data_IF_571090520170
#
_entry.id   IF_571090520170
#
_cell.length_a   1.000
_cell.length_b   1.000
_cell.length_c   1.000
_cell.angle_alpha   90.00
_cell.angle_beta   90.00
_cell.angle_gamma   90.00
#
_symmetry.space_group_name_H-M   'P 1'
#
loop_
_entity.id
_entity.type
_entity.pdbx_description
1 polymer ?
#
# COMPACT_ATOMS: atom_id res chain seq x y z
N UNK A 1 -73.59 9.40 -9.95
CA UNK A 1 -72.64 9.55 -9.68
C UNK A 1 -72.26 9.64 -11.06
N UNK A 2 -71.01 10.62 -11.07
CA UNK A 2 -70.47 10.42 -12.46
C UNK A 2 -68.73 9.78 -12.45
N UNK A 3 -69.23 8.73 -13.51
CA UNK A 3 -68.62 7.43 -13.82
C UNK A 3 -67.10 8.58 -14.80
N UNK A 4 -66.50 8.55 -13.69
CA UNK A 4 -64.64 9.31 -14.30
C UNK A 4 -64.07 7.63 -14.87
N UNK A 5 -64.42 7.87 -16.06
CA UNK A 5 -63.35 6.52 -16.67
C UNK A 5 -61.86 7.27 -16.91
N UNK A 6 -60.51 6.94 -15.83
CA UNK A 6 -59.68 7.07 -16.02
C UNK A 6 -58.72 6.72 -16.93
N UNK A 7 -58.78 7.10 -18.79
CA UNK A 7 -58.51 6.77 -19.70
C UNK A 7 -56.79 7.10 -19.11
N UNK A 8 -55.84 6.00 -18.76
CA UNK A 8 -54.12 6.29 -18.38
C UNK A 8 -53.99 6.46 -20.31
N UNK A 9 -53.35 7.75 -20.17
CA UNK A 9 -52.79 7.91 -21.56
C UNK A 9 -51.66 6.78 -21.50
N UNK A 10 -51.34 5.78 -22.33
CA UNK A 10 -50.56 5.11 -22.97
C UNK A 10 -50.47 4.38 -23.85
N UNK A 11 -51.73 4.44 -24.68
CA UNK A 11 -52.09 3.62 -26.16
C UNK A 11 -51.45 4.73 -27.15
N UNK A 12 -49.93 4.90 -27.17
CA UNK A 12 -49.63 4.55 -28.62
C UNK A 12 -48.01 3.85 -29.24
N UNK A 13 -48.72 2.78 -28.99
CA UNK A 13 -48.17 2.05 -29.89
C UNK A 13 -48.57 1.87 -30.93
N UNK A 14 -47.87 2.16 -32.41
CA UNK A 14 -48.32 2.44 -33.64
C UNK A 14 -48.56 1.27 -33.92
N UNK A 15 -49.69 1.10 -35.17
CA UNK A 15 -50.05 0.01 -35.47
C UNK A 15 -49.56 -1.03 -36.14
N UNK A 16 -48.33 -0.85 -36.65
CA UNK A 16 -47.41 -2.03 -36.82
C UNK A 16 -46.30 -2.14 -35.88
N UNK A 17 -46.39 -1.83 -34.35
CA UNK A 17 -45.73 -2.14 -33.50
C UNK A 17 -46.23 -4.02 -33.10
N UNK A 18 -45.29 -4.45 -32.88
CA UNK A 18 -45.08 -5.87 -32.31
C UNK A 18 -45.32 -5.48 -30.62
N UNK A 19 -45.44 -4.84 -30.11
CA UNK A 19 -45.63 -4.29 -28.62
C UNK A 19 -47.14 -3.87 -28.28
N UNK A 20 -47.38 -4.37 -27.22
CA UNK A 20 -48.75 -3.32 -26.74
C UNK A 20 -48.92 -4.06 -24.96
N UNK A 21 -49.93 -3.04 -24.42
CA UNK A 21 -49.63 -2.89 -23.34
C UNK A 21 -51.17 -3.48 -22.74
N UNK A 22 -51.16 -4.48 -21.51
CA UNK A 22 -52.26 -5.16 -20.57
C UNK A 22 -52.83 -3.93 -19.87
N UNK A 23 -54.27 -4.08 -19.66
CA UNK A 23 -55.04 -2.94 -18.50
C UNK A 23 -53.89 -2.97 -17.09
N UNK A 24 -53.28 -3.63 -16.64
CA UNK A 24 -52.34 -3.73 -15.27
C UNK A 24 -50.92 -2.59 -15.82
N UNK A 25 -50.72 -2.75 -17.25
CA UNK A 25 -49.59 -1.81 -17.66
C UNK A 25 -48.19 -2.98 -17.97
N UNK A 26 -48.33 -4.13 -17.74
CA UNK A 26 -47.64 -5.12 -18.61
C UNK A 26 -47.37 -5.06 -20.14
N UNK A 27 -45.93 -4.94 -20.82
CA UNK A 27 -45.57 -5.17 -22.06
C UNK A 27 -45.34 -6.46 -22.94
N UNK A 28 -46.39 -6.49 -23.53
CA UNK A 28 -46.99 -7.97 -24.58
C UNK A 28 -46.17 -7.10 -25.73
N UNK A 29 -44.82 -8.12 -26.05
CA UNK A 29 -44.11 -8.24 -27.21
C UNK A 29 -44.14 -9.38 -27.90
N UNK A 30 -44.78 -9.18 -29.23
CA UNK A 30 -45.44 -10.55 -29.99
C UNK A 30 -44.18 -11.23 -31.33
N UNK A 31 -44.31 -11.92 -31.65
CA UNK A 31 -42.84 -12.24 -32.49
C UNK A 31 -41.25 -11.95 -32.35
N UNK A 32 -41.25 -12.17 -31.03
CA UNK A 32 -39.88 -11.75 -30.91
C UNK A 32 -38.59 -12.92 -31.21
N UNK A 33 -37.49 -12.29 -31.97
CA UNK A 33 -36.96 -12.84 -32.78
C UNK A 33 -36.01 -13.41 -31.17
N UNK A 34 -35.69 -14.61 -30.75
CA UNK A 34 -34.70 -15.40 -29.34
C UNK A 34 -34.37 -15.98 -29.89
N UNK A 35 -33.87 -16.65 -30.98
CA UNK A 35 -32.44 -17.72 -31.25
C UNK A 35 -32.52 -17.42 -32.56
N UNK A 36 -31.12 -18.25 -33.69
CA UNK A 36 -30.96 -17.86 -34.98
C UNK A 36 -30.23 -19.13 -35.21
N UNK A 37 -30.85 -20.25 -36.59
CA UNK A 37 -30.14 -21.29 -36.80
C UNK A 37 -30.09 -21.74 -37.94
N UNK A 38 -29.55 -22.32 -38.83
CA UNK A 38 -27.93 -22.19 -38.40
C UNK A 38 -27.13 -20.94 -37.79
N UNK A 39 -26.48 -21.19 -37.36
CA UNK A 39 -25.24 -20.32 -36.78
C UNK A 39 -24.02 -21.09 -35.75
N UNK A 40 -22.68 -20.24 -36.24
CA UNK A 40 -21.64 -20.44 -35.34
C UNK A 40 -21.20 -19.26 -34.58
N UNK A 41 -21.59 -19.73 -32.95
CA UNK A 41 -20.85 -18.55 -31.74
C UNK A 41 -19.49 -18.63 -31.20
N UNK A 42 -19.33 -17.39 -31.32
CA UNK A 42 -17.94 -17.77 -30.44
C UNK A 42 -18.03 -18.01 -28.67
N UNK A 43 -17.22 -18.95 -28.34
CA UNK A 43 -17.43 -18.83 -27.09
C UNK A 43 -16.05 -19.06 -26.28
N UNK A 44 -15.94 -18.93 -25.04
CA UNK A 44 -14.22 -18.59 -24.46
C UNK A 44 -14.53 -20.09 -23.88
N UNK A 45 -13.62 -21.06 -23.43
CA UNK A 45 -13.24 -22.20 -23.14
C UNK A 45 -13.47 -22.30 -21.89
N UNK A 46 -13.33 -21.18 -20.77
CA UNK A 46 -14.11 -21.03 -19.08
C UNK A 46 -15.06 -21.21 -19.38
N UNK A 47 -16.21 -21.05 -20.08
CA UNK A 47 -17.89 -21.05 -20.21
C UNK A 47 -17.99 -22.98 -20.06
N UNK A 48 -16.95 -23.65 -20.66
CA UNK A 48 -17.25 -25.30 -20.28
C UNK A 48 -16.31 -25.71 -19.71
N UNK A 49 -16.38 -25.91 -18.31
CA UNK A 49 -15.39 -26.46 -17.30
C UNK A 49 -15.03 -28.24 -17.34
N UNK A 50 -15.60 -28.15 -18.43
CA UNK A 50 -15.56 -30.15 -18.71
C UNK A 50 -14.55 -30.14 -19.89
N UNK A 51 -14.07 -28.64 -20.71
CA UNK A 51 -13.83 -28.86 -21.97
C UNK A 51 -12.14 -29.04 -21.70
N UNK A 52 -11.64 -29.97 -21.85
CA UNK A 52 -9.90 -30.18 -22.18
C UNK A 52 -9.74 -29.99 -23.38
N UNK A 53 -8.30 -29.40 -23.36
CA UNK A 53 -7.32 -29.21 -23.91
C UNK A 53 -7.41 -27.85 -24.69
N UNK A 54 -7.91 -27.25 -24.49
CA UNK A 54 -7.69 -25.60 -24.62
C UNK A 54 -7.25 -24.73 -22.92
N UNK A 55 -6.92 -23.78 -23.57
CA UNK A 55 -6.97 -22.50 -22.44
C UNK A 55 -7.74 -21.82 -22.05
N UNK A 56 -8.51 -21.92 -20.92
CA UNK A 56 -9.57 -20.88 -20.37
C UNK A 56 -9.98 -19.80 -20.98
N UNK A 57 -9.02 -19.04 -21.63
CA UNK A 57 -9.04 -17.63 -22.34
C UNK A 57 -9.14 -18.12 -23.84
N UNK A 58 -9.11 -19.26 -24.36
CA UNK A 58 -8.94 -19.61 -25.58
C UNK A 58 -10.34 -18.73 -26.44
N UNK A 59 -10.60 -18.53 -27.35
CA UNK A 59 -12.18 -18.30 -28.56
C UNK A 59 -12.47 -19.80 -29.06
N UNK A 60 -13.81 -20.22 -28.54
CA UNK A 60 -14.28 -21.61 -29.17
C UNK A 60 -15.24 -21.49 -30.18
N UNK A 61 -15.08 -21.78 -31.64
CA UNK A 61 -16.94 -21.78 -32.24
C UNK A 61 -17.13 -22.79 -32.21
N UNK A 62 -18.22 -22.65 -31.52
CA UNK A 62 -19.42 -23.51 -31.28
C UNK A 62 -20.44 -23.23 -32.35
N UNK A 63 -20.84 -24.51 -33.16
CA UNK A 63 -22.48 -24.50 -34.70
C UNK A 63 -23.53 -24.59 -33.37
N UNK A 64 -24.58 -24.02 -33.95
CA UNK A 64 -25.52 -24.68 -33.83
C UNK A 64 -26.51 -24.98 -34.21
N UNK A 65 -26.76 -26.05 -34.86
CA UNK A 65 -27.73 -26.73 -35.84
C UNK A 65 -29.08 -26.53 -35.87
N UNK A 66 -29.20 -26.37 -37.04
CA UNK A 66 -31.04 -25.65 -36.95
C UNK A 66 -31.89 -27.39 -36.64
N UNK A 67 -31.38 -27.95 -36.88
CA UNK A 67 -32.28 -29.75 -36.58
C UNK A 67 -31.92 -29.90 -35.26
N UNK A 68 -31.44 -29.26 -34.85
CA UNK A 68 -30.69 -29.30 -32.98
C UNK A 68 -32.13 -28.08 -32.24
N UNK A 69 -31.86 -26.69 -32.55
CA UNK A 69 -32.36 -25.80 -32.30
C UNK A 69 -33.78 -25.52 -32.49
N UNK A 70 -34.64 -26.08 -34.02
CA UNK A 70 -35.52 -26.67 -34.13
C UNK A 70 -36.59 -27.76 -34.04
N UNK A 71 -35.84 -28.60 -33.12
CA UNK A 71 -36.57 -29.64 -32.49
C UNK A 71 -38.32 -30.10 -32.14
N UNK A 72 -39.01 -30.34 -32.26
CA UNK A 72 -40.29 -30.07 -31.55
C UNK A 72 -39.71 -30.20 -29.97
N UNK A 73 -39.05 -31.16 -29.37
CA UNK A 73 -38.81 -31.10 -27.69
C UNK A 73 -38.04 -29.68 -27.41
N UNK A 74 -37.20 -29.38 -28.35
CA UNK A 74 -36.38 -27.87 -27.47
C UNK A 74 -37.11 -26.69 -27.91
N UNK A 75 -37.99 -26.85 -29.09
CA UNK A 75 -39.34 -25.54 -29.37
C UNK A 75 -40.02 -25.60 -27.97
N UNK A 76 -40.44 -27.05 -27.22
CA UNK A 76 -41.77 -26.88 -26.89
C UNK A 76 -41.43 -26.27 -25.12
N UNK A 77 -40.01 -27.20 -24.80
CA UNK A 77 -38.77 -26.54 -23.51
C UNK A 77 -39.14 -25.31 -23.07
N UNK A 78 -39.03 -24.31 -24.53
CA UNK A 78 -38.80 -23.10 -23.75
C UNK A 78 -40.47 -22.19 -23.84
N UNK A 79 -41.38 -22.77 -23.74
CA UNK A 79 -42.66 -22.44 -23.80
C UNK A 79 -43.25 -22.40 -22.38
N UNK A 80 -42.90 -21.30 -22.06
CA UNK A 80 -44.00 -20.87 -20.70
C UNK A 80 -42.68 -20.95 -19.61
N UNK A 81 -41.50 -20.74 -19.70
CA UNK A 81 -39.87 -20.50 -19.51
C UNK A 81 -40.17 -19.06 -18.86
N UNK A 82 -39.11 -18.33 -17.95
CA UNK A 82 -38.59 -17.00 -17.37
C UNK A 82 -38.22 -16.40 -18.32
N UNK A 83 -38.92 -15.14 -18.84
CA UNK A 83 -37.86 -13.86 -19.66
C UNK A 83 -37.09 -13.40 -18.04
N UNK A 84 -35.50 -12.86 -18.10
CA UNK A 84 -35.04 -12.97 -16.82
C UNK A 84 -34.39 -11.16 -17.45
N UNK A 85 -33.97 -10.58 -16.37
CA UNK A 85 -33.16 -9.83 -16.71
C UNK A 85 -31.69 -9.80 -16.46
N UNK A 86 -30.92 -9.79 -17.69
CA UNK A 86 -29.85 -10.45 -18.41
C UNK A 86 -29.74 -12.15 -17.41
N UNK A 87 -28.72 -12.70 -17.86
CA UNK A 87 -28.29 -14.18 -17.70
C UNK A 87 -28.29 -14.51 -16.01
N UNK A 88 -28.84 -15.44 -15.37
CA UNK A 88 -28.94 -15.16 -13.84
C UNK A 88 -27.35 -15.71 -13.65
N UNK A 89 -26.85 -15.62 -12.38
CA UNK A 89 -25.42 -16.43 -11.62
C UNK A 89 -25.63 -18.10 -12.80
N UNK A 90 -24.45 -18.44 -13.31
CA UNK A 90 -24.06 -19.65 -13.54
C UNK A 90 -25.06 -20.17 -14.75
N UNK A 91 -25.83 -18.81 -15.42
CA UNK A 91 -26.70 -19.31 -16.41
C UNK A 91 -28.03 -20.34 -16.21
N UNK A 92 -28.35 -19.69 -15.18
CA UNK A 92 -30.04 -21.03 -14.72
C UNK A 92 -30.69 -20.21 -13.57
N UNK A 93 -31.76 -19.84 -14.18
CA UNK A 93 -32.96 -19.54 -13.16
C UNK A 93 -33.14 -20.74 -12.32
N UNK A 94 -33.67 -20.50 -10.87
CA UNK A 94 -34.09 -21.48 -9.89
C UNK A 94 -34.85 -20.59 -8.54
N UNK A 95 -35.23 -21.78 -7.85
CA UNK A 95 -36.09 -20.88 -6.68
C UNK A 95 -35.16 -19.99 -5.67
N UNK A 96 -33.66 -19.85 -5.58
CA UNK A 96 -33.14 -19.37 -4.84
C UNK A 96 -32.66 -17.74 -5.38
N UNK A 97 -32.66 -17.70 -6.67
CA UNK A 97 -32.56 -16.28 -7.85
C UNK A 97 -33.82 -15.63 -8.48
N UNK A 98 -34.38 -16.53 -8.73
CA UNK A 98 -35.72 -16.35 -9.43
C UNK A 98 -36.38 -14.55 -9.18
N UNK A 99 -36.67 -14.48 -7.96
CA UNK A 99 -37.09 -13.21 -7.48
C UNK A 99 -36.50 -12.16 -7.91
N UNK A 100 -35.02 -12.31 -8.41
CA UNK A 100 -33.96 -10.76 -8.15
C UNK A 100 -34.15 -11.14 -9.88
N UNK A 101 -34.32 -11.69 -10.78
CA UNK A 101 -33.80 -11.74 -12.43
C UNK A 101 -35.01 -12.01 -12.83
N UNK A 102 -35.92 -12.62 -12.51
CA UNK A 102 -37.50 -13.10 -13.34
C UNK A 102 -38.40 -11.62 -13.63
N UNK A 103 -38.36 -11.54 -15.01
CA UNK A 103 -39.37 -9.70 -15.33
C UNK A 103 -40.22 -10.17 -15.91
N UNK A 104 -40.72 -11.59 -16.54
CA UNK A 104 -41.76 -11.92 -16.95
C UNK A 104 -41.70 -13.28 -17.65
N UNK A 105 -42.41 -13.55 -18.66
CA UNK A 105 -42.49 -15.00 -19.47
C UNK A 105 -42.65 -14.77 -20.32
N UNK A 106 -42.04 -16.48 -21.39
CA UNK A 106 -42.22 -16.73 -22.85
C UNK A 106 -43.18 -17.57 -23.18
N UNK A 107 -43.92 -17.57 -24.04
CA UNK A 107 -44.81 -18.38 -24.63
C UNK A 107 -45.50 -18.49 -25.94
N UNK A 108 -45.79 -19.05 -27.08
CA UNK A 108 -46.04 -19.22 -28.03
C UNK A 108 -44.66 -19.71 -29.17
N UNK A 109 -44.00 -20.20 -28.39
CA UNK A 109 -42.50 -20.69 -29.51
C UNK A 109 -42.75 -21.22 -30.36
N UNK A 110 -41.78 -21.32 -31.43
CA UNK A 110 -42.13 -21.15 -32.53
C UNK A 110 -41.12 -21.40 -33.99
N UNK A 111 -40.74 -22.39 -34.27
CA UNK A 111 -39.75 -21.42 -35.65
C UNK A 111 -40.47 -20.60 -36.90
N UNK A 112 -39.93 -19.56 -37.05
CA UNK A 112 -40.01 -18.68 -38.37
C UNK A 112 -38.49 -18.65 -39.28
N UNK A 113 -38.35 -19.15 -40.15
CA UNK A 113 -37.41 -19.43 -41.02
C UNK A 113 -36.55 -19.56 -40.34
N UNK A 114 -35.24 -19.14 -40.60
CA UNK A 114 -34.07 -19.02 -39.66
C UNK A 114 -33.84 -19.19 -37.97
N UNK A 115 -35.27 -18.42 -37.69
CA UNK A 115 -35.35 -17.71 -36.04
C UNK A 115 -36.36 -18.93 -35.18
N UNK A 116 -35.89 -18.84 -33.98
CA UNK A 116 -36.53 -19.25 -32.74
C UNK A 116 -37.55 -18.05 -32.55
N UNK A 117 -38.30 -18.22 -32.68
CA UNK A 117 -39.78 -16.78 -32.13
C UNK A 117 -40.65 -17.04 -31.32
N UNK A 118 -41.03 -16.44 -30.17
CA UNK A 118 -42.09 -16.33 -28.97
C UNK A 118 -42.48 -14.85 -28.97
N UNK A 119 -43.41 -14.83 -27.90
CA UNK A 119 -43.95 -13.74 -27.37
C UNK A 119 -43.28 -13.85 -25.75
N UNK A 120 -43.17 -12.42 -25.71
CA UNK A 120 -42.73 -11.90 -24.67
C UNK A 120 -43.92 -11.41 -23.78
N UNK A 121 -44.13 -11.85 -22.63
CA UNK A 121 -45.27 -10.85 -21.34
C UNK A 121 -43.54 -10.34 -20.48
N UNK A 122 -43.30 -9.14 -20.67
CA UNK A 122 -42.44 -8.41 -19.59
C UNK A 122 -43.51 -7.85 -18.44
N UNK A 123 -43.79 -7.85 -17.56
CA UNK A 123 -44.32 -7.39 -15.85
C UNK A 123 -43.38 -6.23 -15.12
N UNK A 124 -42.16 -6.59 -15.53
CA UNK A 124 -41.06 -5.80 -14.90
C UNK A 124 -41.18 -4.17 -15.49
N UNK A 125 -40.91 -2.84 -13.96
CA UNK A 125 -41.36 -1.96 -14.91
C UNK A 125 -39.76 -1.01 -15.83
N UNK A 126 -38.82 -1.63 -14.73
CA UNK A 126 -37.51 -0.95 -14.87
C UNK A 126 -37.07 -1.75 -16.79
N UNK A 127 -37.11 -3.14 -16.89
CA UNK A 127 -37.38 -3.53 -18.23
C UNK A 127 -38.07 -3.45 -18.96
N UNK A 128 -39.71 -2.67 -18.75
CA UNK A 128 -40.61 -2.31 -19.97
C UNK A 128 -39.80 -0.75 -20.19
N UNK A 129 -39.63 0.02 -19.30
CA UNK A 129 -38.40 1.71 -19.98
C UNK A 129 -37.65 1.32 -20.61
N UNK A 130 -36.46 0.61 -20.43
CA UNK A 130 -35.64 0.32 -21.39
C UNK A 130 -36.13 -0.23 -22.96
N UNK A 131 -36.54 -1.47 -22.86
CA UNK A 131 -37.62 -1.78 -23.98
C UNK A 131 -38.07 -0.55 -25.01
N UNK A 132 -39.11 0.10 -23.83
CA UNK A 132 -39.47 1.55 -24.83
C UNK A 132 -38.60 2.40 -25.57
N UNK A 133 -37.63 2.67 -24.28
CA UNK A 133 -36.37 3.76 -25.06
C UNK A 133 -35.74 3.02 -25.73
N UNK A 134 -35.47 1.44 -26.03
CA UNK A 134 -34.58 0.42 -26.85
C UNK A 134 -33.25 1.10 -26.65
N UNK A 135 -33.22 1.27 -25.30
CA UNK A 135 -31.57 0.92 -24.71
C UNK A 135 -30.93 -0.76 -24.50
N UNK A 136 -32.22 -1.11 -24.43
CA UNK A 136 -32.20 -3.16 -23.82
C UNK A 136 -33.39 -3.43 -24.84
N UNK A 137 -32.88 -4.24 -25.87
CA UNK A 137 -34.04 -5.07 -26.81
C UNK A 137 -33.66 -6.30 -27.31
N UNK A 138 -32.63 -6.47 -27.60
CA UNK A 138 -31.61 -8.32 -28.04
C UNK A 138 -31.88 -9.26 -26.43
N UNK A 139 -32.24 -10.45 -27.32
CA UNK A 139 -32.36 -11.35 -26.61
C UNK A 139 -30.92 -12.45 -27.54
N UNK A 140 -31.38 -12.98 -25.45
CA UNK A 140 -30.45 -14.39 -25.42
C UNK A 140 -30.78 -15.76 -25.06
N UNK A 141 -30.63 -17.08 -24.88
CA UNK A 141 -31.29 -17.78 -24.52
C UNK A 141 -30.32 -18.20 -22.94
N UNK A 142 -31.10 -18.64 -22.51
CA UNK A 142 -30.77 -19.43 -20.92
C UNK A 142 -31.19 -21.08 -21.35
N UNK A 143 -30.34 -21.99 -21.47
CA UNK A 143 -30.26 -23.12 -21.76
C UNK A 143 -29.33 -24.56 -21.43
N UNK A 144 -29.88 -25.20 -20.88
CA UNK A 144 -29.10 -26.52 -20.95
C UNK A 144 -28.75 -27.28 -21.96
N UNK A 145 -27.45 -27.78 -22.94
CA UNK A 145 -27.57 -28.40 -24.27
C UNK A 145 -25.97 -28.79 -23.93
N UNK A 146 -25.68 -30.20 -24.52
CA UNK A 146 -24.87 -31.18 -24.75
C UNK A 146 -23.96 -30.03 -25.72
N UNK A 147 -22.47 -30.54 -25.50
CA UNK A 147 -21.45 -29.67 -26.24
C UNK A 147 -20.76 -31.18 -27.10
N UNK A 148 -20.96 -31.30 -27.86
CA UNK A 148 -20.36 -32.22 -28.85
C UNK A 148 -18.67 -31.23 -29.50
N UNK A 149 -17.74 -31.80 -29.00
CA UNK A 149 -16.36 -31.18 -29.68
C UNK A 149 -16.07 -32.13 -30.88
N UNK A 150 -16.36 -31.06 -32.27
CA UNK A 150 -16.45 -32.13 -33.31
C UNK A 150 -15.92 -30.76 -34.46
N UNK A 151 -14.77 -30.84 -34.91
CA UNK A 151 -14.27 -30.04 -36.30
C UNK A 151 -15.43 -30.16 -37.32
N UNK A 152 -15.79 -28.97 -37.49
CA UNK A 152 -16.39 -29.35 -38.90
C UNK A 152 -16.93 -27.67 -39.69
N UNK A 153 -17.51 -27.52 -40.49
CA UNK A 153 -17.61 -26.34 -41.27
C UNK A 153 -18.91 -26.28 -41.40
N UNK A 154 -19.98 -24.93 -40.87
CA UNK A 154 -21.49 -24.83 -41.05
C UNK A 154 -21.80 -24.62 -42.27
N UNK A 155 -22.81 -24.40 -42.88
CA UNK A 155 -23.30 -24.14 -44.36
C UNK A 155 -22.68 -23.10 -44.87
N UNK A 156 -22.54 -22.02 -44.04
CA UNK A 156 -21.80 -20.67 -44.70
C UNK A 156 -20.26 -20.81 -44.51
N UNK A 157 -20.01 -21.66 -44.74
CA UNK A 157 -18.09 -21.82 -44.82
C UNK A 157 -17.46 -21.69 -43.58
N UNK A 158 -18.09 -21.35 -42.39
CA UNK A 158 -17.45 -20.77 -41.21
C UNK A 158 -17.07 -22.31 -40.09
N UNK A 159 -15.78 -22.44 -40.65
CA UNK A 159 -15.06 -23.41 -39.25
C UNK A 159 -15.48 -23.31 -38.01
N UNK A 160 -16.30 -24.40 -37.30
CA UNK A 160 -16.19 -24.70 -36.03
C UNK A 160 -15.43 -25.95 -35.02
N UNK A 161 -14.99 -25.81 -33.91
CA UNK A 161 -14.62 -26.79 -33.02
C UNK A 161 -15.78 -27.42 -32.07
N UNK A 162 -16.97 -27.11 -31.80
CA UNK A 162 -17.47 -28.06 -31.56
C UNK A 162 -19.24 -28.02 -31.86
N UNK A 163 -20.37 -28.45 -31.90
CA UNK A 163 -21.29 -28.00 -32.27
C UNK A 163 -22.63 -28.63 -30.84
N UNK A 164 -23.57 -27.78 -30.33
CA UNK A 164 -24.55 -28.16 -29.33
C UNK A 164 -25.33 -28.93 -30.10
N UNK A 165 -26.18 -29.63 -29.19
CA UNK A 165 -27.10 -30.54 -29.54
C UNK A 165 -27.89 -31.37 -28.13
N UNK A 166 -29.02 -31.23 -28.62
CA UNK A 166 -30.32 -31.50 -27.14
C UNK A 166 -30.37 -30.24 -25.98
N UNK A 167 -30.96 -29.69 -26.81
CA UNK A 167 -31.37 -28.11 -26.16
C UNK A 167 -32.37 -28.53 -25.34
N UNK A 168 -32.29 -27.89 -23.96
CA UNK A 168 -33.96 -27.51 -23.25
C UNK A 168 -33.51 -26.40 -22.36
N UNK A 169 -34.40 -25.17 -23.18
CA UNK A 169 -35.02 -24.13 -22.25
C UNK A 169 -35.00 -24.25 -21.10
N UNK A 170 -34.54 -22.89 -20.37
CA UNK A 170 -34.19 -22.46 -18.99
C UNK A 170 -35.34 -20.82 -18.86
N UNK A 171 -34.61 -19.85 -19.37
CA UNK A 171 -35.20 -18.72 -19.53
C UNK A 171 -34.59 -17.88 -21.12
N UNK A 172 -35.09 -16.83 -21.02
CA UNK A 172 -34.80 -15.71 -22.46
C UNK A 172 -34.32 -14.60 -21.42
N UNK A 173 -33.21 -14.17 -21.90
CA UNK A 173 -32.87 -12.84 -21.60
C UNK A 173 -32.71 -11.84 -22.11
N UNK A 174 -33.02 -10.77 -21.45
CA UNK A 174 -32.92 -9.49 -22.08
C UNK A 174 -32.16 -8.81 -21.89
N UNK A 175 -30.96 -8.82 -22.76
CA UNK A 175 -29.81 -8.13 -22.79
C UNK A 175 -29.26 -6.72 -23.65
N UNK A 176 -27.94 -6.58 -23.09
CA UNK A 176 -27.78 -4.98 -24.43
C UNK A 176 -27.26 -5.72 -25.63
N UNK A 177 -26.39 -6.82 -25.52
CA UNK A 177 -26.40 -7.28 -26.59
C UNK A 177 -26.45 -8.62 -26.99
N UNK A 178 -27.02 -9.69 -27.55
CA UNK A 178 -26.74 -10.95 -27.64
C UNK A 178 -26.11 -11.53 -28.31
N UNK A 179 -25.73 -12.88 -28.26
CA UNK A 179 -24.82 -13.83 -28.61
C UNK A 179 -25.46 -13.90 -30.62
N UNK A 180 -26.85 -14.09 -30.57
CA UNK A 180 -27.08 -13.87 -32.17
C UNK A 180 -27.10 -13.16 -32.51
N UNK A 181 -26.41 -11.89 -32.14
CA UNK A 181 -26.42 -10.85 -32.48
C UNK A 181 -27.95 -9.92 -33.24
N UNK A 182 -27.77 -8.75 -33.53
CA UNK A 182 -28.94 -7.39 -33.24
C UNK A 182 -30.17 -8.21 -34.06
N UNK A 183 -29.97 -9.32 -34.98
CA UNK A 183 -31.28 -9.33 -35.24
C UNK A 183 -32.35 -10.53 -34.35
N UNK A 184 -31.56 -11.26 -33.16
CA UNK A 184 -32.67 -11.43 -32.00
C UNK A 184 -32.61 -10.53 -31.32
N UNK A 185 -33.94 -9.84 -31.11
CA UNK A 185 -34.25 -8.95 -30.88
C UNK A 185 -36.01 -8.75 -30.76
N UNK A 186 -36.35 -7.72 -29.28
CA UNK A 186 -37.78 -7.46 -29.61
C UNK A 186 -37.52 -6.23 -30.40
N UNK A 187 -38.39 -6.47 -31.50
CA UNK A 187 -38.27 -4.86 -32.71
C UNK A 187 -39.20 -5.27 -33.96
N UNK A 188 -39.83 -3.93 -34.75
CA UNK A 188 -40.78 -4.06 -35.24
C UNK A 188 -40.16 -4.33 -37.14
N UNK A 189 -40.78 -4.64 -37.57
CA UNK A 189 -39.79 -4.97 -39.08
C UNK A 189 -39.15 -4.19 -39.68
N UNK A 190 -39.10 -2.61 -39.70
CA UNK A 190 -38.41 -1.56 -39.59
C UNK A 190 -37.64 -0.96 -39.17
N UNK A 191 -36.55 -1.74 -37.87
CA UNK A 191 -35.07 -0.77 -37.72
C UNK A 191 -34.03 -1.37 -38.21
N UNK A 192 -33.38 -0.73 -38.87
CA UNK A 192 -31.77 -1.69 -39.11
C UNK A 192 -30.96 -1.01 -38.09
N UNK A 193 -30.27 -2.54 -37.55
CA UNK A 193 -29.72 -1.99 -36.49
C UNK A 193 -28.40 -1.36 -36.42
N UNK A 194 -28.29 -0.86 -35.61
CA UNK A 194 -27.01 -0.03 -35.25
C UNK A 194 -26.62 -0.57 -33.55
N UNK A 195 -26.31 -1.92 -33.88
CA UNK A 195 -26.18 -2.65 -32.31
C UNK A 195 -24.87 -3.38 -32.78
N UNK A 196 -23.66 -3.09 -31.99
CA UNK A 196 -22.25 -3.51 -32.04
C UNK A 196 -22.42 -4.90 -30.91
N UNK A 197 -21.66 -5.71 -31.51
CA UNK A 197 -21.90 -7.03 -30.70
C UNK A 197 -21.61 -7.11 -29.33
N UNK A 198 -21.38 -8.70 -28.83
CA UNK A 198 -21.36 -8.29 -27.47
C UNK A 198 -19.95 -7.74 -26.92
N UNK A 199 -20.29 -6.86 -25.73
CA UNK A 199 -19.13 -6.67 -24.75
C UNK A 199 -18.35 -7.54 -23.82
N UNK A 200 -17.59 -7.91 -23.46
CA UNK A 200 -16.97 -8.81 -22.57
C UNK A 200 -16.31 -7.42 -21.81
N UNK A 201 -16.34 -7.74 -20.29
CA UNK A 201 -15.36 -6.74 -19.66
C UNK A 201 -14.44 -8.01 -19.08
N UNK A 202 -13.36 -7.83 -19.13
CA UNK A 202 -11.88 -8.53 -18.43
C UNK A 202 -10.89 -7.55 -17.85
N UNK A 203 -10.67 -7.74 -16.20
CA UNK A 203 -10.02 -6.44 -15.53
C UNK A 203 -10.38 -4.90 -15.90
N UNK A 204 -11.85 -4.96 -16.05
CA UNK A 204 -11.88 -3.44 -16.65
C UNK A 204 -11.62 -3.08 -18.00
N UNK A 205 -11.47 -4.04 -18.79
CA UNK A 205 -10.82 -3.51 -20.38
C UNK A 205 -12.30 -4.24 -21.41
N UNK A 206 -12.77 -3.40 -22.15
CA UNK A 206 -13.75 -3.91 -23.23
C UNK A 206 -13.52 -4.63 -24.10
N UNK A 207 -14.25 -5.24 -24.50
CA UNK A 207 -13.80 -6.18 -25.49
C UNK A 207 -15.38 -6.39 -26.78
N UNK A 208 -15.41 -5.88 -27.75
CA UNK A 208 -15.95 -6.23 -28.88
C UNK A 208 -16.18 -7.80 -29.63
N UNK A 209 -16.64 -8.69 -29.50
CA UNK A 209 -17.00 -9.93 -30.26
C UNK A 209 -17.53 -9.70 -31.43
N UNK A 210 -16.96 -9.63 -32.40
CA UNK A 210 -16.83 -9.46 -33.70
C UNK A 210 -16.52 -9.05 -35.00
N UNK A 211 -15.56 -7.98 -34.84
CA UNK A 211 -14.63 -7.91 -35.73
C UNK A 211 -13.22 -7.86 -35.95
N UNK A 212 -12.05 -8.17 -36.63
CA UNK A 212 -10.90 -8.03 -36.31
C UNK A 212 -10.04 -7.11 -36.45
N UNK A 213 -11.04 -5.70 -36.26
CA UNK A 213 -9.84 -4.79 -36.15
C UNK A 213 -10.01 -3.83 -34.28
N UNK A 214 -10.61 -4.41 -33.82
CA UNK A 214 -10.13 -4.03 -32.30
C UNK A 214 -9.10 -5.15 -31.54
N UNK A 215 -8.71 -6.26 -32.15
CA UNK A 215 -7.35 -6.44 -31.59
C UNK A 215 -6.41 -5.48 -32.62
N UNK A 216 -6.47 -5.15 -33.80
CA UNK A 216 -5.51 -3.74 -34.01
C UNK A 216 -5.55 -2.70 -33.35
N UNK A 217 -6.34 -2.26 -33.16
CA UNK A 217 -6.72 -1.13 -32.21
C UNK A 217 -6.24 -1.71 -30.82
N UNK A 218 -6.70 -2.82 -30.05
CA UNK A 218 -5.56 -2.97 -29.02
C UNK A 218 -4.51 -3.24 -28.59
N UNK A 219 -3.65 -3.65 -30.02
CA UNK A 219 -2.08 -4.09 -30.10
C UNK A 219 -1.82 -2.63 -30.32
N UNK A 220 -2.57 -1.60 -30.82
CA UNK A 220 -1.98 -0.51 -30.82
C UNK A 220 -1.94 0.58 -29.34
N UNK A 221 -2.96 0.31 -29.12
CA UNK A 221 -3.47 1.09 -27.48
C UNK A 221 -2.24 0.26 -26.79
N UNK A 222 -1.85 -0.62 -26.35
CA UNK A 222 -1.26 -1.95 -26.19
C UNK A 222 0.36 -1.36 -26.27
N UNK A 223 0.53 -0.94 -27.87
CA UNK A 223 1.88 -0.52 -27.92
C UNK A 223 2.01 0.93 -27.36
N UNK A 224 0.98 1.96 -27.69
CA UNK A 224 1.22 3.30 -27.37
C UNK A 224 1.24 2.85 -25.69
N UNK A 225 0.74 2.35 -24.34
CA UNK A 225 0.72 2.11 -23.55
C UNK A 225 2.49 1.75 -22.92
N UNK A 226 2.54 0.71 -23.84
CA UNK A 226 4.34 0.43 -23.85
C UNK A 226 5.14 1.35 -23.96
N UNK A 227 4.92 2.00 -24.86
CA UNK A 227 6.15 3.45 -25.50
C UNK A 227 5.86 4.69 -24.35
N UNK A 228 4.23 4.92 -23.64
CA UNK A 228 4.10 5.21 -22.60
C UNK A 228 4.92 4.93 -21.25
N UNK A 229 4.88 3.89 -20.98
CA UNK A 229 5.36 2.85 -19.81
C UNK A 229 7.53 3.53 -20.01
N UNK A 230 7.62 3.03 -21.24
CA UNK A 230 9.16 2.81 -21.46
C UNK A 230 9.15 4.35 -21.55
N UNK A 231 8.62 5.64 -21.68
CA UNK A 231 8.55 7.01 -21.61
C UNK A 231 8.81 7.77 -20.31
N UNK A 232 7.85 6.85 -19.51
CA UNK A 232 7.88 6.68 -18.09
C UNK A 232 9.09 7.22 -16.88
N UNK A 233 9.19 8.17 -16.54
CA UNK A 233 10.45 7.95 -15.66
C UNK A 233 10.39 8.33 -14.19
N UNK A 234 11.32 6.92 -13.63
CA UNK A 234 10.85 6.66 -12.38
C UNK A 234 11.80 7.86 -11.85
N UNK A 235 11.09 8.76 -10.87
CA UNK A 235 11.89 9.91 -9.88
C UNK A 235 12.39 9.22 -8.55
N UNK A 236 13.71 8.59 -8.06
CA UNK A 236 14.51 8.43 -6.92
C UNK A 236 15.56 10.38 -6.98
N UNK A 237 14.92 10.75 -5.68
CA UNK A 237 16.06 12.22 -5.26
C UNK A 237 15.81 12.90 -6.30
N UNK A 238 16.44 13.55 -6.93
CA UNK A 238 16.60 14.58 -8.06
C UNK A 238 17.52 13.89 -9.34
N UNK A 239 17.01 12.39 -9.79
CA UNK A 239 17.14 11.80 -10.82
C UNK A 239 16.16 11.31 -11.40
N UNK A 240 16.44 11.12 -12.41
CA UNK A 240 14.87 10.31 -13.37
C UNK A 240 15.73 8.85 -13.95
N UNK A 241 14.77 7.97 -13.99
CA UNK A 241 15.26 6.84 -14.57
C UNK A 241 14.27 6.63 -15.65
N UNK A 242 14.69 5.64 -16.97
CA UNK A 242 14.05 5.53 -17.66
C UNK A 242 13.40 3.90 -17.44
N UNK A 243 12.36 3.70 -17.40
CA UNK A 243 11.67 2.57 -17.21
C UNK A 243 11.63 1.51 -18.17
N UNK A 244 12.29 1.42 -19.63
CA UNK A 244 12.34 1.05 -20.50
C UNK A 244 13.08 -0.22 -20.76
N UNK A 245 14.21 -0.40 -19.75
CA UNK A 245 14.92 -1.32 -19.55
C UNK A 245 15.00 -2.05 -18.19
N UNK A 246 13.72 -2.40 -17.52
CA UNK A 246 12.96 -2.66 -16.29
C UNK A 246 13.94 -3.77 -14.89
N UNK A 247 15.26 -4.48 -15.61
CA UNK A 247 16.20 -4.63 -14.82
C UNK A 247 17.13 -3.87 -14.49
N UNK A 248 17.77 -3.03 -15.72
CA UNK A 248 19.29 -1.99 -15.23
C UNK A 248 18.77 -0.78 -14.69
N UNK A 249 16.89 -0.38 -14.57
CA UNK A 249 16.40 0.67 -13.87
C UNK A 249 16.11 0.48 -12.76
N UNK A 250 16.12 -0.64 -12.54
CA UNK A 250 15.66 -1.27 -11.20
C UNK A 250 17.42 -1.83 -10.12
N UNK A 251 17.83 -2.04 -10.89
CA UNK A 251 19.45 -2.40 -9.86
C UNK A 251 20.14 -1.00 -9.85
N UNK A 252 19.68 -0.24 -10.51
CA UNK A 252 20.16 1.73 -10.56
C UNK A 252 19.58 2.11 -9.16
N UNK A 253 18.00 1.78 -9.34
CA UNK A 253 17.54 2.55 -7.61
C UNK A 253 18.29 1.57 -6.58
N UNK A 254 18.39 0.34 -6.64
CA UNK A 254 18.94 -0.29 -5.61
C UNK A 254 20.21 -0.32 -5.18
N UNK A 255 21.64 0.25 -6.50
CA UNK A 255 22.68 0.86 -5.72
C UNK A 255 22.59 2.04 -4.93
N UNK A 256 21.34 3.11 -5.73
CA UNK A 256 21.57 4.51 -4.70
C UNK A 256 20.88 4.47 -4.01
N UNK A 257 19.96 3.95 -3.27
CA UNK A 257 19.36 3.26 -1.95
C UNK A 257 20.34 2.92 -1.41
N UNK A 258 21.37 2.00 -1.31
CA UNK A 258 22.20 1.44 -1.13
C UNK A 258 23.61 2.44 -0.67
N UNK A 259 23.64 2.87 -1.32
CA UNK A 259 24.66 4.24 -1.47
C UNK A 259 24.20 5.48 0.13
N UNK A 260 23.37 5.72 -0.50
CA UNK A 260 22.34 6.25 0.49
C UNK A 260 22.29 6.31 1.73
N UNK A 261 21.54 4.79 1.89
CA UNK A 261 22.19 4.71 3.35
C UNK A 261 22.81 4.20 4.23
N UNK A 262 24.54 3.60 2.99
CA UNK A 262 25.23 3.78 4.07
C UNK A 262 26.44 5.33 4.42
N UNK A 263 25.62 6.32 3.70
CA UNK A 263 26.06 7.90 4.14
C UNK A 263 25.05 8.23 4.89
N UNK A 264 23.94 7.68 5.00
CA UNK A 264 23.09 7.94 6.51
C UNK A 264 23.59 7.56 7.75
N UNK A 265 24.11 6.59 7.31
CA UNK A 265 24.53 5.14 8.71
C UNK A 265 25.84 5.73 9.25
N UNK A 266 26.76 6.52 8.47
CA UNK A 266 27.96 7.03 8.09
C UNK A 266 27.54 8.33 9.26
N UNK A 267 27.00 9.54 8.55
CA UNK A 267 26.36 10.59 9.23
C UNK A 267 25.41 10.45 10.98
N UNK A 268 25.01 9.15 10.98
CA UNK A 268 24.22 9.07 12.35
C UNK A 268 25.61 8.12 13.29
N UNK A 269 26.21 7.84 12.45
CA UNK A 269 27.97 7.24 13.37
C UNK A 269 28.68 8.77 13.65
N UNK A 270 28.73 9.57 12.97
CA UNK A 270 28.92 10.49 13.45
C UNK A 270 28.81 11.59 14.18
N UNK A 271 27.58 11.97 14.02
CA UNK A 271 26.23 12.15 14.98
C UNK A 271 26.36 11.69 16.80
N UNK A 272 26.27 10.52 16.92
CA UNK A 272 26.08 9.83 18.68
C UNK A 272 27.47 9.81 18.72
N UNK A 273 28.61 9.83 17.78
CA UNK A 273 30.34 10.44 18.71
C UNK A 273 30.21 11.71 19.07
N UNK A 274 29.32 12.85 18.71
CA UNK A 274 29.43 13.75 18.88
C UNK A 274 27.99 14.40 20.14
N UNK A 275 27.42 13.46 20.39
CA UNK A 275 26.21 13.72 21.42
C UNK A 275 27.08 14.26 22.88
N UNK A 276 26.48 15.16 23.71
CA UNK A 276 26.65 15.18 24.83
C UNK A 276 26.04 13.62 25.61
N UNK A 277 26.49 12.87 25.48
CA UNK A 277 25.84 11.56 26.38
C UNK A 277 25.70 12.38 28.11
N UNK A 278 24.39 11.93 28.71
CA UNK A 278 23.99 12.13 29.99
C UNK A 278 25.24 11.90 30.87
N UNK A 279 26.31 10.85 30.68
CA UNK A 279 26.74 10.90 31.81
C UNK A 279 27.82 11.78 31.53
N UNK A 280 28.31 12.88 30.37
CA UNK A 280 29.27 13.92 30.02
C UNK A 280 28.77 14.85 30.55
N UNK A 281 27.10 14.96 30.86
CA UNK A 281 26.75 16.31 31.21
C UNK A 281 27.01 16.01 32.72
N UNK A 282 26.82 14.58 33.44
CA UNK A 282 26.71 14.96 34.53
C UNK A 282 28.03 15.39 35.65
N UNK A 283 29.27 14.72 34.80
CA UNK A 283 30.78 14.85 35.30
C UNK A 283 31.08 16.04 34.76
N UNK A 284 30.24 16.90 33.77
CA UNK A 284 30.92 18.54 33.56
C UNK A 284 30.09 19.41 34.34
N UNK A 285 29.12 18.61 34.88
CA UNK A 285 28.25 19.39 36.10
C UNK A 285 29.10 19.21 37.41
N UNK A 286 29.41 17.76 37.68
CA UNK A 286 30.18 17.60 38.90
C UNK A 286 31.52 18.57 38.90
N UNK A 287 32.26 18.30 38.26
CA UNK A 287 34.19 19.37 37.66
C UNK A 287 33.59 20.47 38.18
N UNK A 288 32.36 21.02 37.46
CA UNK A 288 32.07 22.43 37.58
C UNK A 288 31.63 23.17 38.99
N UNK A 289 30.98 22.10 40.00
CA UNK A 289 30.40 21.91 41.29
C UNK A 289 32.28 21.91 41.60
N UNK A 290 33.07 20.78 41.88
CA UNK A 290 34.30 20.99 42.71
C UNK A 290 35.43 22.58 42.53
N UNK A 291 35.24 22.94 41.28
CA UNK A 291 35.77 24.22 41.07
C UNK A 291 35.32 25.18 41.66
N UNK A 292 33.81 25.22 41.74
CA UNK A 292 33.09 26.55 42.77
C UNK A 292 33.53 26.27 43.92
N UNK A 293 33.34 25.03 44.87
CA UNK A 293 33.85 24.50 45.99
C UNK A 293 34.69 25.07 46.18
N UNK A 294 36.23 24.32 45.52
CA UNK A 294 37.32 24.99 45.23
C UNK A 294 37.54 26.39 45.41
N UNK A 295 37.19 27.51 44.07
CA UNK A 295 37.36 28.66 44.20
C UNK A 295 36.91 29.07 45.73
N UNK A 296 35.86 29.12 46.01
CA UNK A 296 35.37 29.74 47.15
C UNK A 296 35.71 29.52 48.59
N UNK A 297 36.91 28.07 49.02
CA UNK A 297 37.28 27.87 49.51
C UNK A 297 38.37 28.94 49.75
N UNK A 298 38.87 29.03 48.23
CA UNK A 298 40.60 29.48 48.15
C UNK A 298 40.15 31.43 48.24
N UNK A 299 38.96 31.38 47.66
CA UNK A 299 38.75 32.96 47.49
C UNK A 299 37.49 33.37 48.18
N UNK A 300 36.78 33.21 49.05
CA UNK A 300 35.65 33.49 49.26
C UNK A 300 34.72 34.79 48.43
N UNK A 301 35.16 35.51 47.99
CA UNK A 301 34.50 36.91 47.17
C UNK A 301 34.88 36.79 45.75
N UNK A 302 35.81 35.37 44.97
CA UNK A 302 35.27 34.90 43.90
C UNK A 302 33.84 35.33 43.22
N UNK A 303 33.86 35.48 41.97
CA UNK A 303 32.59 35.31 41.11
C UNK A 303 32.49 34.06 40.42
N UNK A 304 31.45 33.17 40.54
CA UNK A 304 31.31 32.04 40.24
C UNK A 304 30.20 32.05 39.25
N UNK A 305 28.57 32.89 39.17
CA UNK A 305 27.48 33.21 38.69
C UNK A 305 28.37 33.82 37.29
N UNK A 306 27.41 33.15 35.93
CA UNK A 306 27.92 33.44 35.15
C UNK A 306 29.64 32.99 34.28
N UNK A 307 30.22 32.53 35.21
CA UNK A 307 32.00 32.26 34.49
C UNK A 307 32.45 31.27 34.35
N UNK A 308 32.88 30.90 33.77
CA UNK A 308 33.03 29.21 32.94
C UNK A 308 34.33 28.98 34.03
N UNK A 309 34.66 27.44 34.28
CA UNK A 309 35.41 26.72 35.07
C UNK A 309 37.03 27.69 34.98
N UNK A 310 37.23 27.34 33.71
CA UNK A 310 38.07 28.34 33.63
C UNK A 310 38.83 29.57 33.76
N UNK A 311 37.16 30.80 33.54
CA UNK A 311 37.59 32.11 34.45
C UNK A 311 37.77 32.21 35.39
N UNK A 312 36.89 30.91 36.31
CA UNK A 312 36.76 31.08 37.84
C UNK A 312 38.42 30.66 38.31
N UNK A 313 38.89 29.52 37.66
CA UNK A 313 40.33 29.28 37.96
C UNK A 313 41.14 30.51 37.40
N UNK A 314 41.66 31.21 36.97
CA UNK A 314 42.35 32.57 36.01
C UNK A 314 42.26 33.24 37.89
N UNK A 315 40.92 33.72 37.82
CA UNK A 315 40.66 34.76 38.99
C UNK A 315 40.97 34.27 40.06
N UNK A 316 40.76 32.75 40.50
CA UNK A 316 41.72 32.30 42.04
C UNK A 316 43.10 32.59 41.90
N UNK A 317 43.46 32.71 40.72
CA UNK A 317 45.02 32.55 40.68
C UNK A 317 45.62 33.69 40.50
N UNK A 318 44.64 34.63 40.19
CA UNK A 318 44.98 36.21 40.05
C UNK A 318 44.76 37.30 40.78
N UNK A 319 43.79 36.59 42.07
CA UNK A 319 43.65 36.99 43.19
C UNK A 319 44.27 36.35 44.55
N UNK A 320 45.11 35.30 43.83
CA UNK A 320 46.53 34.73 44.64
C UNK A 320 47.59 34.97 44.49
N UNK A 321 48.08 35.95 43.46
CA UNK A 321 48.82 36.02 42.69
C UNK A 321 50.30 35.99 43.82
N UNK A 322 50.23 36.62 45.15
CA UNK A 322 51.59 36.58 45.96
C UNK A 322 51.83 35.21 46.80
N UNK A 323 51.36 34.36 46.66
CA UNK A 323 51.23 32.88 46.95
C UNK A 323 52.91 32.25 46.50
N UNK A 324 53.30 31.64 47.43
CA UNK A 324 54.32 30.73 47.05
C UNK A 324 54.33 29.72 45.76
N UNK A 325 52.78 29.15 45.80
CA UNK A 325 52.83 28.04 45.02
C UNK A 325 52.17 28.90 43.33
N UNK A 326 51.53 29.79 43.62
CA UNK A 326 51.20 30.54 42.63
C UNK A 326 52.57 31.45 41.88
N UNK A 327 53.39 31.77 42.40
CA UNK A 327 54.84 32.14 42.03
C UNK A 327 55.42 31.30 41.55
N UNK A 328 55.55 30.19 42.09
CA UNK A 328 56.68 28.88 41.64
C UNK A 328 55.79 28.07 40.28
N UNK A 329 54.29 27.88 40.27
CA UNK A 329 54.21 27.44 38.98
C UNK A 329 54.10 28.27 37.94
N UNK A 330 53.65 29.89 38.88
CA UNK A 330 53.23 30.54 37.16
C UNK A 330 54.38 31.51 36.15
N UNK A 331 55.83 31.07 38.02
CA UNK A 331 56.74 31.83 37.31
C UNK A 331 56.94 33.44 36.61
N UNK A 332 56.80 34.07 35.14
CA UNK A 332 57.39 34.72 34.91
C UNK A 332 56.23 35.53 33.77
N UNK A 333 55.09 34.15 33.82
CA UNK A 333 53.72 34.15 33.28
C UNK A 333 52.50 34.67 33.83
N UNK A 334 51.84 35.99 32.88
CA UNK A 334 51.13 36.60 33.54
C UNK A 334 49.42 35.65 32.71
N UNK A 335 48.31 35.49 34.39
CA UNK A 335 47.20 34.70 34.53
C UNK A 335 46.59 34.69 33.12
N UNK A 336 46.98 35.93 32.34
CA UNK A 336 45.83 35.85 31.17
C UNK A 336 47.01 35.35 29.88
N UNK A 337 48.21 35.05 30.07
CA UNK A 337 48.45 34.40 29.29
C UNK A 337 49.06 33.07 29.30
N UNK A 338 48.72 32.41 30.68
CA UNK A 338 48.91 31.43 30.58
C UNK A 338 48.06 30.26 29.42
N UNK A 339 48.86 29.31 29.76
CA UNK A 339 47.82 27.96 28.98
C UNK A 339 46.98 27.15 29.80
N UNK A 340 46.00 26.55 29.46
CA UNK A 340 45.25 26.07 29.86
C UNK A 340 45.40 25.03 31.10
N UNK A 341 46.58 24.04 30.95
CA UNK A 341 47.45 23.18 31.67
C UNK A 341 47.79 23.98 32.67
N UNK A 342 48.58 24.90 32.75
CA UNK A 342 49.46 25.44 33.67
C UNK A 342 48.45 26.02 34.50
N UNK A 343 47.67 26.83 34.43
CA UNK A 343 46.07 27.27 34.86
C UNK A 343 45.45 26.22 35.83
N UNK A 344 45.09 25.33 35.31
CA UNK A 344 44.16 23.39 35.75
C UNK A 344 45.62 23.47 37.17
N UNK A 345 47.03 23.15 36.77
CA UNK A 345 47.99 22.81 37.44
C UNK A 345 48.45 23.48 38.51
N UNK A 346 47.78 24.96 38.35
CA UNK A 346 47.99 25.98 39.61
C UNK A 346 46.92 25.87 40.45
N UNK A 347 46.02 25.90 39.70
CA UNK A 347 44.83 25.99 40.77
C UNK A 347 44.50 24.66 41.30
N UNK A 348 44.81 23.33 40.78
CA UNK A 348 44.83 22.46 41.59
C UNK A 348 45.96 22.20 42.62
N UNK A 349 47.35 23.26 42.64
CA UNK A 349 48.09 22.74 43.81
C UNK A 349 47.63 23.73 44.43
N UNK A 350 47.14 24.54 44.29
CA UNK A 350 46.22 25.63 45.28
C UNK A 350 45.22 24.92 45.91
N UNK A 351 44.46 24.10 45.12
CA UNK A 351 43.40 23.12 45.88
C UNK A 351 43.66 22.45 47.26
N UNK A 352 44.91 21.75 46.40
CA UNK A 352 45.47 20.58 47.57
C UNK A 352 45.89 20.94 49.00
N UNK A 353 46.38 22.55 49.14
CA UNK A 353 47.01 22.83 50.47
C UNK A 353 45.65 23.77 51.07
N UNK A 354 44.60 23.97 50.64
CA UNK A 354 43.28 24.54 51.27
C UNK A 354 43.14 24.37 52.67
N UNK A 355 43.58 24.87 53.88
CA UNK A 355 43.65 24.80 54.88
C UNK A 355 44.86 24.69 55.66
N UNK A 356 46.05 24.41 55.17
CA UNK A 356 46.75 24.49 55.38
C UNK A 356 47.31 26.10 55.63
N UNK A 357 48.07 26.91 56.65
CA UNK A 357 48.60 28.16 56.81
C UNK A 357 50.41 27.71 56.66
N UNK A 358 51.05 28.48 55.61
CA UNK A 358 52.50 28.21 55.86
C UNK A 358 52.79 28.72 57.13
N UNK A 359 53.38 27.74 57.75
CA UNK A 359 53.75 28.31 59.44
C UNK A 359 54.90 29.07 58.66
N UNK A 360 55.33 30.64 59.14
CA UNK A 360 56.88 31.24 59.20
C UNK A 360 58.02 30.79 59.86
N UNK A 361 58.59 29.75 59.00
CA UNK A 361 60.14 29.00 60.41
C UNK A 361 60.63 30.32 60.52
N UNK A 362 60.84 31.44 60.56
CA UNK A 362 61.43 32.13 61.01
C UNK A 362 60.89 33.03 62.19
N UNK A 363 59.82 33.20 62.26
CA UNK A 363 58.69 33.83 62.99
C UNK A 363 58.73 32.68 64.75
N UNK A 364 58.39 31.67 64.01
CA UNK A 364 58.26 30.73 64.96
C UNK A 364 60.22 30.65 66.13
N UNK A 365 60.74 30.65 65.05
CA UNK A 365 62.55 30.27 66.16
C UNK A 365 62.45 31.81 66.77
N UNK A 366 62.37 32.94 66.41
CA UNK A 366 62.38 33.83 67.44
C UNK A 366 61.29 34.15 68.63
N UNK A 367 59.78 33.81 68.78
CA UNK A 367 59.30 33.83 69.62
C UNK A 367 60.16 32.27 70.54
N UNK A 368 60.51 31.37 69.82
CA UNK A 368 60.74 30.26 71.27
C UNK A 368 62.28 30.93 71.86
N UNK A 369 63.13 31.71 71.18
CA UNK A 369 64.05 32.52 72.23
C UNK A 369 64.10 33.55 73.03
N UNK A 370 62.87 33.91 73.32
CA UNK A 370 62.17 35.13 73.97
C UNK A 370 61.48 34.69 75.50
N UNK A 371 61.12 33.00 75.55
CA UNK A 371 60.84 32.41 76.16
C UNK A 371 60.94 31.51 77.61
N UNK A 372 62.41 31.36 77.21
CA UNK A 372 63.00 30.42 78.14
C UNK A 372 64.07 31.01 79.24
N UNK A 373 63.12 31.26 80.69
CA UNK A 373 63.46 31.88 81.44
C UNK A 373 64.08 31.12 82.48
N UNK A 374 65.38 30.71 82.71
CA UNK A 374 66.63 29.75 83.54
C UNK A 374 66.25 29.19 84.67
N UNK A 375 65.55 28.53 85.98
CA UNK A 375 65.33 28.05 86.55
C UNK A 375 65.75 26.48 86.90
N UNK A 376 66.77 26.27 87.62
CA UNK A 376 67.17 25.59 88.36
C UNK A 376 65.91 23.52 89.41
N UNK A 377 66.41 22.59 89.33
CA UNK A 377 65.95 21.46 90.47
C UNK A 377 65.64 20.23 90.08
N UNK A 378 66.87 19.50 89.52
CA UNK A 378 67.84 18.30 90.11
C UNK A 378 66.53 17.59 91.18
N UNK A 379 67.02 15.99 91.72
CA UNK A 379 66.63 14.60 90.50
C UNK A 379 66.22 13.64 91.23
N UNK A 380 66.33 12.36 91.16
CA UNK A 380 66.34 10.59 91.23
C UNK A 380 65.38 10.25 90.37
N UNK A 381 66.01 8.99 89.98
CA UNK A 381 67.11 7.84 89.82
C UNK A 381 66.40 6.55 88.93
N UNK A 382 67.26 6.16 88.22
CA UNK A 382 68.17 4.73 88.28
C UNK A 382 67.82 4.09 87.18
N UNK A 383 69.12 3.19 86.70
CA UNK A 383 68.97 2.21 85.17
C UNK A 383 68.40 0.63 85.94
N UNK A 384 68.24 -0.49 85.35
CA UNK A 384 69.42 -1.13 83.85
C UNK A 384 68.45 -2.17 83.04
N UNK A 385 69.11 -2.10 81.96
CA UNK A 385 68.75 -3.99 81.55
C UNK A 385 68.07 -4.90 81.74
N UNK A 386 68.13 -6.02 80.84
CA UNK A 386 68.44 -6.66 79.39
C UNK A 386 67.52 -7.64 78.83
N UNK A 387 67.40 -8.41 78.04
CA UNK A 387 68.04 -9.43 77.08
C UNK A 387 67.55 -9.77 75.90
N UNK A 388 67.86 -10.15 75.15
CA UNK A 388 67.65 -10.27 73.64
C UNK A 388 68.26 -12.00 73.40
N UNK A 389 67.43 -12.56 72.65
CA UNK A 389 67.54 -13.88 72.53
C UNK A 389 67.49 -14.69 70.81
N UNK A 390 68.60 -15.31 70.84
CA UNK A 390 69.44 -15.94 69.59
C UNK A 390 69.10 -16.79 68.64
N UNK A 391 67.77 -17.61 68.30
CA UNK A 391 67.23 -18.45 68.14
C UNK A 391 66.41 -18.78 67.05
N UNK A 392 65.53 -17.17 66.45
CA UNK A 392 65.17 -17.39 64.73
C UNK A 392 65.41 -16.27 63.56
N UNK A 393 66.83 -15.93 63.57
CA UNK A 393 67.17 -14.91 62.87
C UNK A 393 68.31 -15.49 61.17
N UNK A 394 67.85 -16.86 61.16
CA UNK A 394 68.38 -17.26 60.22
C UNK A 394 67.86 -18.47 59.64
N UNK A 395 66.81 -18.25 58.48
CA UNK A 395 66.58 -18.95 57.01
C UNK A 395 66.19 -18.18 56.17
N UNK A 396 66.80 -16.92 55.85
CA UNK A 396 66.80 -16.60 54.31
C UNK A 396 66.39 -17.79 53.23
N UNK A 397 65.60 -17.47 52.22
CA UNK A 397 65.73 -17.65 50.62
C UNK A 397 64.62 -16.86 50.18
#
# INVERSE_FOLDING_TARGET
MKNIYLFKVGDFAPSESTRSFTKEGYLKCVNVRLAKAPQVRQYYAYEFPSLEGYSADQIINIYTPAEELFKPETIASFNGVDATDYHPPKNEINASNWKDYHIGYCENVRQEGDYLVGDLLIKDKISIDLIQSNERIEMSLGYGAMLVVEQGTAPDGTPYQAKFINFNGDHIALVKYGRCGGDCRIGDEKQTPKGKTMEVSVNGIRFDIGDNKPLADALKQQQEQLENLKAAKLKVGDKHFSIGDELNAVQAVVDQLHTEKTTLEQKVGDLEKNQMTPEKVEQAAAERAAVIADAKALVPTVKTEGCTCEQIKRDVIAAKAGDALVTALMGSVAVGDAKPEQINTTFRALSAVKGTHPSNPVADALNHQQNINAGDGKPSGGGEEKTYSKEDAYKTI
#
